data_IF_246324578541
#
_entry.id   IF_246324578541
#
_cell.length_a   1.000
_cell.length_b   1.000
_cell.length_c   1.000
_cell.angle_alpha   90.00
_cell.angle_beta   90.00
_cell.angle_gamma   90.00
#
_symmetry.space_group_name_H-M   'P 1'
#
loop_
_entity.id
_entity.type
_entity.pdbx_description
1 polymer ?
#
# COMPACT_ATOMS: atom_id res chain seq x y z
N UNK A 1 64.20 -19.69 -2.78
CA UNK A 1 63.05 -19.14 -1.39
C UNK A 1 61.79 -18.35 -2.16
N UNK A 2 60.78 -19.37 -2.11
CA UNK A 2 59.53 -18.83 -2.80
C UNK A 2 58.82 -18.55 -1.85
N UNK A 3 58.55 -17.26 -1.58
CA UNK A 3 57.22 -16.41 -1.57
C UNK A 3 56.38 -16.19 -1.96
N UNK A 4 55.41 -17.65 -1.50
CA UNK A 4 53.89 -17.68 -2.13
C UNK A 4 53.05 -16.76 -0.92
N UNK A 5 52.82 -15.49 -1.46
CA UNK A 5 51.97 -14.71 -0.95
C UNK A 5 50.44 -15.37 -1.35
N UNK A 6 49.59 -16.03 -0.21
CA UNK A 6 48.41 -16.29 -0.49
C UNK A 6 47.39 -15.19 -0.12
N UNK A 7 47.21 -14.48 -1.60
CA UNK A 7 45.98 -13.69 -1.87
C UNK A 7 44.73 -13.71 -1.39
N UNK A 8 44.62 -13.47 0.15
CA UNK A 8 42.93 -13.84 1.20
C UNK A 8 42.17 -13.40 0.29
N UNK A 9 40.90 -13.65 -0.49
CA UNK A 9 39.75 -12.90 -1.40
C UNK A 9 39.32 -12.55 0.08
N UNK A 10 38.92 -11.06 -0.08
CA UNK A 10 37.87 -10.65 0.75
C UNK A 10 36.84 -10.88 0.36
N UNK A 11 35.75 -11.89 0.64
CA UNK A 11 34.38 -11.88 0.68
C UNK A 11 33.76 -10.92 0.96
N UNK A 12 33.72 -9.18 -0.20
CA UNK A 12 32.34 -8.54 0.39
C UNK A 12 31.30 -9.11 0.70
N UNK A 13 31.02 -9.20 2.19
CA UNK A 13 29.61 -9.20 2.35
C UNK A 13 28.63 -7.94 2.05
N UNK A 14 28.19 -7.97 1.46
CA UNK A 14 26.98 -7.47 1.19
C UNK A 14 26.28 -6.48 1.77
N UNK A 15 26.49 -5.17 2.06
CA UNK A 15 26.03 -4.41 3.00
C UNK A 15 24.40 -5.04 3.54
N UNK A 16 24.02 -5.09 4.58
CA UNK A 16 22.73 -5.94 4.68
C UNK A 16 21.85 -4.54 4.42
N UNK A 17 20.26 -5.37 3.64
CA UNK A 17 19.58 -4.48 2.52
C UNK A 17 18.68 -3.84 4.16
N UNK A 18 18.68 -2.66 3.53
CA UNK A 18 17.65 -1.84 4.59
C UNK A 18 16.31 -2.21 5.00
N UNK A 19 15.69 -1.88 6.13
CA UNK A 19 14.43 -2.47 6.61
C UNK A 19 13.88 -1.23 5.80
N UNK A 20 12.15 -1.85 5.73
CA UNK A 20 11.39 -1.02 5.38
C UNK A 20 10.10 -1.38 5.80
N UNK A 21 9.36 -0.63 6.56
CA UNK A 21 7.59 -1.38 6.70
C UNK A 21 7.05 -0.76 5.69
N UNK A 22 6.22 -1.74 4.69
CA UNK A 22 5.22 -1.35 4.17
C UNK A 22 3.72 -1.32 4.25
N UNK A 23 3.66 -0.38 4.55
CA UNK A 23 1.59 -0.44 4.46
C UNK A 23 1.13 -1.06 3.21
N UNK A 24 0.54 -2.41 3.41
CA UNK A 24 0.14 -2.93 2.38
C UNK A 24 -1.97 -3.08 2.40
N UNK A 25 -2.47 -2.85 1.56
CA UNK A 25 -3.78 -2.63 1.55
C UNK A 25 -4.66 -4.19 0.35
N UNK A 26 -3.78 -4.90 -0.09
CA UNK A 26 -4.05 -5.36 -1.43
C UNK A 26 -4.42 -5.02 -2.40
N UNK A 27 -4.69 -3.42 -2.35
CA UNK A 27 -4.76 -2.57 -3.39
C UNK A 27 -3.86 -2.37 -4.54
N UNK A 28 -4.41 -2.02 -5.94
CA UNK A 28 -3.39 -1.89 -6.96
C UNK A 28 -2.36 -0.84 -6.63
N UNK A 29 -2.40 0.11 -5.46
CA UNK A 29 -1.62 1.41 -5.55
C UNK A 29 -0.53 1.16 -4.13
N UNK A 30 -0.75 0.08 -3.17
CA UNK A 30 -0.12 -0.70 -1.94
C UNK A 30 0.98 -1.86 -2.55
N UNK A 31 0.08 -2.46 -3.78
CA UNK A 31 1.07 -3.26 -4.38
C UNK A 31 2.23 -2.54 -4.94
N UNK A 32 2.18 -1.56 -6.11
CA UNK A 32 2.55 -0.68 -6.78
C UNK A 32 4.05 -0.63 -5.84
N UNK A 33 3.54 0.51 -4.54
CA UNK A 33 4.75 0.57 -3.44
C UNK A 33 5.51 -0.39 -3.14
N UNK A 34 4.81 -1.47 -2.46
CA UNK A 34 6.05 -2.56 -1.99
C UNK A 34 6.84 -2.86 -3.18
N UNK A 35 6.48 -2.38 -4.47
CA UNK A 35 7.22 -3.17 -5.53
C UNK A 35 7.98 -2.01 -6.06
N UNK A 36 7.99 -1.13 -5.89
CA UNK A 36 9.33 -0.02 -5.65
C UNK A 36 10.09 0.41 -4.34
N UNK A 37 9.56 -0.24 -3.61
CA UNK A 37 10.16 -0.54 -2.16
C UNK A 37 11.59 -1.10 -2.33
N UNK A 38 10.99 -2.34 -2.96
CA UNK A 38 11.83 -3.65 -3.16
C UNK A 38 13.15 -3.32 -4.43
N UNK A 39 12.79 -2.62 -5.03
CA UNK A 39 13.59 -1.86 -6.55
C UNK A 39 14.22 -0.88 -5.99
N UNK A 40 13.90 -0.73 -5.18
CA UNK A 40 15.14 0.89 -4.15
C UNK A 40 15.70 -0.17 -3.00
N UNK A 41 15.62 -1.53 -3.11
CA UNK A 41 16.94 -2.54 -2.24
C UNK A 41 16.73 -2.25 -1.00
N UNK A 42 15.59 -2.28 -0.51
CA UNK A 42 14.67 -2.69 0.49
C UNK A 42 14.11 -3.93 0.63
N UNK A 43 14.82 -4.26 2.34
CA UNK A 43 14.25 -5.95 2.95
C UNK A 43 12.17 -5.18 3.22
N UNK A 44 11.70 -5.20 2.69
CA UNK A 44 10.73 -4.94 3.10
C UNK A 44 9.55 -5.79 3.86
N UNK A 45 9.22 -5.52 5.01
CA UNK A 45 8.32 -6.09 5.87
C UNK A 45 6.80 -5.29 5.98
N UNK A 46 5.47 -6.00 5.41
CA UNK A 46 4.67 -5.77 4.96
C UNK A 46 3.83 -5.64 6.21
N UNK A 47 2.56 -4.55 6.60
CA UNK A 47 1.87 -4.26 7.37
C UNK A 47 0.45 -4.10 6.79
N UNK A 48 -0.54 -4.92 7.00
CA UNK A 48 -2.01 -5.20 6.89
C UNK A 48 -2.98 -5.00 7.79
N UNK A 49 -3.78 -4.17 8.06
CA UNK A 49 -4.89 -3.62 8.61
C UNK A 49 -6.04 -4.21 8.82
N UNK A 50 -6.52 -5.18 9.54
CA UNK A 50 -8.04 -5.39 9.52
C UNK A 50 -8.44 -4.40 10.78
N UNK A 51 -9.30 -3.21 9.61
CA UNK A 51 -10.05 -2.35 10.64
C UNK A 51 -11.49 -2.18 10.61
N UNK A 52 -12.50 -3.26 10.71
CA UNK A 52 -13.65 -3.47 10.47
C UNK A 52 -14.12 -3.44 8.83
N UNK A 53 -13.72 -3.18 7.83
CA UNK A 53 -13.88 -2.82 6.90
C UNK A 53 -14.89 -4.07 6.52
N UNK A 54 -15.79 -3.67 5.35
CA UNK A 54 -17.17 -4.82 4.93
C UNK A 54 -16.49 -5.75 4.08
N UNK A 55 -15.12 -5.84 3.98
CA UNK A 55 -14.83 -7.49 3.13
C UNK A 55 -13.55 -7.71 3.67
N UNK A 56 -12.90 -8.74 4.07
CA UNK A 56 -11.81 -9.43 4.00
C UNK A 56 -11.19 -9.62 2.73
N UNK A 57 -11.64 -9.77 1.95
CA UNK A 57 -11.09 -9.91 0.68
C UNK A 57 -9.63 -9.19 0.22
N UNK A 58 -9.49 -7.86 0.61
CA UNK A 58 -7.85 -7.17 0.67
C UNK A 58 -7.29 -7.37 1.41
N UNK A 59 -7.61 -8.05 2.61
CA UNK A 59 -6.25 -8.68 3.52
C UNK A 59 -5.88 -10.39 3.21
N UNK A 60 -6.96 -11.10 2.30
CA UNK A 60 -6.28 -12.12 1.54
C UNK A 60 -5.69 -11.55 -0.20
N UNK A 61 -6.05 -10.96 -0.19
CA UNK A 61 -5.03 -10.24 -1.50
C UNK A 61 -3.96 -9.58 -1.23
N UNK A 62 -4.09 -8.70 0.31
CA UNK A 62 -2.48 -8.53 0.70
C UNK A 62 -1.23 -10.03 1.11
N UNK A 63 -2.21 -10.61 1.31
CA UNK A 63 -1.35 -11.85 1.56
C UNK A 63 -1.00 -12.61 0.49
N UNK A 64 -1.11 -12.47 -0.38
CA UNK A 64 -1.03 -12.74 -1.87
C UNK A 64 0.04 -11.90 -2.43
N UNK A 65 -0.64 -10.45 -2.71
CA UNK A 65 0.55 -9.42 -2.97
C UNK A 65 2.04 -9.93 -2.33
N UNK A 66 1.79 -9.93 -1.02
CA UNK A 66 3.24 -9.81 -0.18
C UNK A 66 3.94 -11.08 -0.04
N UNK A 67 3.65 -12.60 -0.56
CA UNK A 67 3.94 -13.73 -1.29
C UNK A 67 4.46 -13.22 -2.64
N UNK A 68 4.02 -12.88 -3.17
CA UNK A 68 3.98 -12.93 -4.68
C UNK A 68 5.34 -11.97 -5.17
N UNK A 69 5.14 -10.75 -4.73
CA UNK A 69 6.62 -9.51 -4.37
C UNK A 69 7.55 -9.91 -3.75
N UNK A 70 7.86 -11.08 -2.79
CA UNK A 70 8.80 -11.91 -2.01
C UNK A 70 8.76 -10.68 -0.92
N UNK A 71 8.28 -10.04 -0.48
CA UNK A 71 8.18 -9.52 1.29
C UNK A 71 8.65 -10.60 2.22
N UNK A 72 9.85 -10.29 3.17
CA UNK A 72 10.71 -11.03 3.67
C UNK A 72 9.65 -11.14 5.38
N UNK A 73 8.65 -10.01 5.22
CA UNK A 73 7.40 -10.67 6.56
C UNK A 73 6.24 -10.47 6.12
N UNK A 74 4.95 -10.49 6.49
CA UNK A 74 3.71 -10.22 6.67
C UNK A 74 3.17 -10.36 7.98
N UNK A 75 2.91 -9.19 8.15
CA UNK A 75 1.46 -9.39 9.26
C UNK A 75 0.29 -8.46 9.20
N UNK A 76 -0.42 -8.98 10.11
CA UNK A 76 -1.82 -8.29 9.95
C UNK A 76 -2.24 -7.59 11.38
N UNK A 77 -2.83 -6.81 11.61
CA UNK A 77 -3.00 -5.88 12.84
C UNK A 77 -4.47 -5.97 12.87
N UNK A 78 -5.25 -6.32 13.85
CA UNK A 78 -6.77 -5.90 13.62
C UNK A 78 -6.50 -4.43 14.63
N UNK A 79 -7.96 -4.01 14.32
CA UNK A 79 -8.08 -2.76 15.19
C UNK A 79 -9.67 -2.27 14.29
N UNK A 80 -10.78 -1.98 15.73
CA UNK A 80 -11.93 -1.74 15.37
C UNK A 80 -12.43 0.02 15.29
N UNK A 81 -11.98 0.15 13.78
CA UNK A 81 -12.62 1.40 13.68
C UNK A 81 -13.99 1.45 13.20
N UNK A 82 -14.75 0.27 13.06
CA UNK A 82 -15.97 0.14 12.97
C UNK A 82 -17.01 1.00 14.58
N UNK A 83 -16.37 0.39 15.29
CA UNK A 83 -17.09 1.55 16.30
C UNK A 83 -16.58 2.54 17.06
N UNK A 84 -16.29 3.49 16.10
CA UNK A 84 -15.54 5.12 15.87
C UNK A 84 -17.12 5.39 14.79
N UNK A 85 -17.55 4.75 13.90
CA UNK A 85 -18.28 5.23 12.48
C UNK A 85 -18.23 5.99 12.00
N UNK A 86 -18.87 6.40 10.85
CA UNK A 86 -18.65 7.89 10.12
C UNK A 86 -18.24 7.60 8.68
N UNK A 87 -18.12 6.12 8.12
CA UNK A 87 -17.99 5.97 6.92
C UNK A 87 -18.40 4.91 6.66
N UNK A 88 -18.89 4.90 5.12
CA UNK A 88 -19.94 4.18 4.38
C UNK A 88 -18.76 2.44 3.88
N UNK A 89 -17.44 2.87 4.55
CA UNK A 89 -16.43 1.57 4.23
C UNK A 89 -16.27 0.86 5.74
N UNK A 90 -17.20 1.19 6.78
CA UNK A 90 -16.69 0.58 8.03
C UNK A 90 -18.32 0.63 8.86
N UNK A 91 -19.30 1.22 8.13
CA UNK A 91 -20.67 1.30 8.58
C UNK A 91 -21.48 1.07 7.56
N UNK A 92 -22.26 -0.37 8.11
CA UNK A 92 -22.97 -0.98 6.76
C UNK A 92 -24.35 -0.24 6.43
N UNK A 93 -24.53 0.64 7.58
CA UNK A 93 -26.09 1.58 7.36
C UNK A 93 -25.77 2.34 6.28
N UNK A 94 -24.56 2.99 5.86
CA UNK A 94 -23.72 3.91 5.08
C UNK A 94 -23.62 3.35 3.64
N UNK A 95 -25.03 3.41 2.50
CA UNK A 95 -24.68 3.36 0.91
C UNK A 95 -23.29 3.91 0.04
N UNK A 96 -22.33 2.91 0.51
CA UNK A 96 -21.10 3.85 -0.98
C UNK A 96 -21.67 3.53 -2.00
N UNK A 97 -21.71 5.09 -2.76
CA UNK A 97 -21.72 5.83 -3.46
C UNK A 97 -21.22 5.25 -5.31
N UNK A 98 -22.22 5.49 -6.06
CA UNK A 98 -21.65 4.43 -7.78
C UNK A 98 -21.43 5.58 -8.23
N UNK A 99 -21.37 6.83 -7.82
CA UNK A 99 -21.54 8.07 -8.56
C UNK A 99 -20.64 8.74 -7.92
N UNK A 100 -20.35 9.71 -8.26
CA UNK A 100 -18.45 11.04 -8.07
C UNK A 100 -19.96 11.60 -6.64
N UNK A 101 -19.45 12.18 -5.57
CA UNK A 101 -19.94 13.36 -4.63
C UNK A 101 -18.83 14.30 -4.76
N UNK A 102 -19.38 15.53 -4.46
CA UNK A 102 -17.99 16.69 -4.37
C UNK A 102 -17.78 17.04 -2.87
N UNK A 103 -17.09 17.14 -2.28
CA UNK A 103 -16.28 17.09 -1.12
C UNK A 103 -15.38 16.02 0.07
N UNK A 104 -15.53 15.73 0.30
CA UNK A 104 -14.84 14.79 1.14
C UNK A 104 -16.33 13.50 1.02
N UNK A 105 -15.59 12.25 0.56
CA UNK A 105 -16.58 11.24 0.40
C UNK A 105 -17.17 10.52 1.84
N UNK A 106 -18.05 10.00 1.42
CA UNK A 106 -18.42 9.18 2.69
C UNK A 106 -17.67 8.00 2.78
N UNK A 107 -17.14 7.54 1.93
CA UNK A 107 -16.15 6.59 2.01
C UNK A 107 -14.59 6.63 2.63
N UNK A 108 -14.48 8.02 3.11
CA UNK A 108 -13.25 8.75 4.01
C UNK A 108 -13.28 7.98 5.24
N UNK A 109 -12.55 7.49 5.69
CA UNK A 109 -12.65 6.81 7.80
C UNK A 109 -11.42 7.71 8.30
N UNK A 110 -12.70 8.09 9.36
CA UNK A 110 -11.62 9.18 9.80
C UNK A 110 -10.78 9.06 10.65
N UNK A 111 -9.64 9.64 10.06
CA UNK A 111 -8.33 9.73 10.80
C UNK A 111 -7.78 8.39 10.52
N UNK A 112 -8.40 7.67 9.60
CA UNK A 112 -7.56 6.02 9.13
C UNK A 112 -6.05 6.39 8.76
N UNK A 113 -6.06 7.07 8.30
CA UNK A 113 -4.35 6.71 7.35
C UNK A 113 -3.44 7.28 8.71
N UNK A 114 -3.77 8.29 9.87
CA UNK A 114 -3.23 8.59 10.95
C UNK A 114 -2.96 7.43 11.61
N UNK A 115 -3.95 6.70 12.09
CA UNK A 115 -3.77 5.75 12.56
C UNK A 115 -2.90 4.06 12.31
N UNK A 116 -2.98 4.04 10.67
CA UNK A 116 -2.40 2.93 9.88
C UNK A 116 -0.69 3.73 10.11
N UNK A 117 -0.53 4.52 9.89
CA UNK A 117 0.97 5.19 10.08
C UNK A 117 1.65 5.02 11.34
N UNK A 118 0.74 5.19 12.15
CA UNK A 118 0.79 5.47 13.77
C UNK A 118 1.22 4.21 14.06
N UNK A 119 0.65 2.83 13.77
CA UNK A 119 1.04 1.54 13.79
C UNK A 119 2.28 0.92 13.08
N UNK A 120 2.68 1.43 11.78
CA UNK A 120 3.52 1.18 10.77
C UNK A 120 5.04 1.74 11.47
N UNK A 121 4.73 2.89 12.20
CA UNK A 121 5.86 3.53 12.85
C UNK A 121 5.88 2.61 14.23
N UNK A 122 5.17 2.49 14.95
CA UNK A 122 5.82 1.61 15.93
C UNK A 122 6.29 0.21 15.75
N UNK A 123 5.77 -0.56 14.76
CA UNK A 123 6.69 -1.35 14.13
C UNK A 123 7.88 -1.37 13.14
N UNK A 124 8.14 -0.40 13.27
CA UNK A 124 9.24 0.22 12.13
C UNK A 124 10.22 0.49 13.25
N UNK A 125 9.51 0.78 14.56
CA UNK A 125 10.59 0.83 15.95
C UNK A 125 11.37 -0.23 15.93
N UNK A 126 10.25 -1.41 16.45
CA UNK A 126 10.74 -3.03 16.93
C UNK A 126 11.59 -3.52 16.01
N UNK A 127 11.14 -3.41 14.58
CA UNK A 127 11.86 -3.87 13.52
C UNK A 127 13.82 -3.62 13.42
N UNK A 128 13.78 -1.84 13.86
CA UNK A 128 14.87 -1.21 13.86
C UNK A 128 14.70 -0.42 12.35
N UNK A 129 13.93 -0.68 11.50
CA UNK A 129 13.28 0.08 10.44
C UNK A 129 13.17 1.58 10.11
N UNK A 130 14.10 2.34 9.12
CA UNK A 130 14.43 3.90 9.26
C UNK A 130 13.41 4.10 8.24
N UNK A 131 12.58 3.54 7.44
CA UNK A 131 11.79 3.59 5.90
C UNK A 131 10.54 2.89 6.10
N UNK A 132 9.44 3.85 6.30
CA UNK A 132 8.18 3.25 5.81
C UNK A 132 7.78 3.79 4.31
N UNK A 133 6.85 3.07 3.62
CA UNK A 133 6.21 3.29 2.29
C UNK A 133 4.50 3.12 2.41
N UNK A 134 3.86 3.79 2.08
CA UNK A 134 2.83 4.48 2.07
C UNK A 134 2.25 4.57 0.84
N UNK A 135 1.62 4.14 0.25
CA UNK A 135 0.71 3.98 -1.46
C UNK A 135 -0.17 5.02 -0.91
N UNK A 136 -0.44 6.19 -0.52
CA UNK A 136 -0.91 7.48 -0.75
C UNK A 136 -1.05 7.93 -2.25
N UNK A 137 -1.99 8.40 -2.82
CA UNK A 137 -2.17 9.45 -4.21
C UNK A 137 -3.07 10.46 -3.89
N UNK A 138 -2.79 11.44 -4.49
CA UNK A 138 -3.02 12.86 -4.47
C UNK A 138 -3.86 13.53 -5.57
N UNK A 139 -3.45 12.50 -6.75
CA UNK A 139 -3.85 12.82 -7.75
C UNK A 139 -5.05 12.56 -8.73
N UNK A 140 -5.93 11.42 -8.52
CA UNK A 140 -7.14 10.71 -8.63
C UNK A 140 -7.95 10.59 -8.05
N UNK A 141 -7.56 10.94 -6.61
CA UNK A 141 -8.57 11.12 -5.72
C UNK A 141 -7.77 12.54 -4.70
N UNK A 142 -8.68 13.16 -4.61
CA UNK A 142 -8.14 14.59 -3.56
C UNK A 142 -9.17 14.62 -2.46
N UNK A 143 -10.16 13.54 -2.57
CA UNK A 143 -11.00 13.71 -1.34
C UNK A 143 -10.44 13.58 0.02
N UNK A 144 -9.38 13.04 0.45
CA UNK A 144 -9.01 12.43 1.40
C UNK A 144 -7.84 13.72 2.14
N UNK A 145 -8.90 13.92 3.03
CA UNK A 145 -7.70 15.00 3.86
C UNK A 145 -5.90 14.27 3.99
N UNK A 146 -6.52 13.13 4.56
CA UNK A 146 -4.82 12.17 5.31
C UNK A 146 -4.19 11.48 4.21
N UNK A 147 -4.37 11.55 2.59
CA UNK A 147 -3.46 11.43 1.52
C UNK A 147 -3.02 12.77 0.84
N UNK A 148 -2.58 13.97 1.59
CA UNK A 148 -2.00 14.92 0.64
C UNK A 148 -0.67 15.54 1.48
N UNK A 149 0.05 15.45 0.40
CA UNK A 149 1.56 15.96 0.84
C UNK A 149 1.79 16.23 1.93
N UNK A 150 1.44 17.50 2.11
CA UNK A 150 1.29 18.14 3.47
C UNK A 150 1.63 17.47 4.82
N UNK A 151 -0.21 16.55 4.67
CA UNK A 151 -0.08 15.50 5.54
C UNK A 151 1.30 14.75 5.88
N UNK A 152 1.52 14.12 4.89
CA UNK A 152 2.90 13.33 4.95
C UNK A 152 3.84 14.00 5.46
N UNK A 153 4.59 15.06 5.11
CA UNK A 153 5.76 15.70 5.74
C UNK A 153 5.22 16.03 7.31
N UNK A 154 3.71 16.47 7.70
CA UNK A 154 3.41 16.58 8.90
C UNK A 154 3.65 15.20 9.49
N UNK A 155 3.40 14.42 9.49
CA UNK A 155 3.68 13.01 9.96
C UNK A 155 4.92 12.39 9.92
N UNK A 156 5.76 12.72 9.21
CA UNK A 156 7.34 12.22 9.13
C UNK A 156 7.71 13.27 10.25
N UNK A 157 7.55 14.73 10.35
CA UNK A 157 8.34 15.11 11.84
C UNK A 157 7.47 14.93 12.56
N UNK A 158 6.27 14.54 12.76
CA UNK A 158 5.72 14.19 14.28
C UNK A 158 6.86 12.78 14.08
N UNK A 159 6.97 12.11 13.43
CA UNK A 159 8.04 10.42 13.67
C UNK A 159 9.00 11.00 14.19
N UNK A 160 9.78 11.85 13.37
CA UNK A 160 10.95 11.98 14.39
C UNK A 160 11.20 12.70 15.66
N UNK A 161 10.09 13.24 16.04
CA UNK A 161 9.78 13.86 17.23
C UNK A 161 9.38 13.06 18.52
N UNK A 162 8.49 11.88 18.00
CA UNK A 162 7.80 10.88 18.85
C UNK A 162 8.85 9.31 19.35
N UNK A 163 9.50 9.33 18.28
CA UNK A 163 10.42 7.96 18.60
C UNK A 163 11.80 7.69 19.21
N UNK A 164 12.01 6.71 20.21
CA UNK A 164 12.89 7.00 20.65
C UNK A 164 14.60 6.75 19.85
N UNK A 165 14.31 6.32 18.59
CA UNK A 165 15.25 5.77 17.36
C UNK A 165 15.47 7.31 17.07
N UNK A 166 14.66 8.16 16.80
CA UNK A 166 14.83 9.86 16.29
C UNK A 166 15.62 10.27 17.30
N UNK A 167 15.26 10.64 18.37
CA UNK A 167 16.01 10.97 20.08
C UNK A 167 17.35 10.33 20.12
N UNK A 168 17.88 9.54 19.65
CA UNK A 168 18.73 8.67 19.63
C UNK A 168 19.64 9.07 17.80
N UNK A 169 19.01 10.26 17.48
CA UNK A 169 20.10 10.40 16.06
C UNK A 169 19.25 9.23 14.86
N UNK A 170 18.63 8.09 14.95
CA UNK A 170 18.34 7.30 13.68
C UNK A 170 17.09 8.09 12.91
N UNK A 171 16.99 8.86 12.01
CA UNK A 171 15.91 9.71 11.63
C UNK A 171 14.89 8.45 10.53
N UNK A 172 13.60 8.89 10.59
CA UNK A 172 12.54 7.95 9.96
C UNK A 172 12.23 8.73 8.59
N UNK A 173 12.17 8.09 7.40
CA UNK A 173 11.82 8.41 6.23
C UNK A 173 10.27 7.99 6.29
N UNK A 174 9.46 8.67 5.71
CA UNK A 174 7.95 8.35 4.94
C UNK A 174 7.78 8.52 3.79
N UNK A 175 7.76 7.38 3.14
CA UNK A 175 8.03 7.13 1.34
C UNK A 175 6.65 7.29 0.84
N UNK A 176 6.49 8.36 -0.15
CA UNK A 176 5.08 8.02 -0.58
C UNK A 176 5.22 8.40 -2.54
N UNK A 177 6.12 7.16 -2.91
CA UNK A 177 6.29 7.11 -4.01
C UNK A 177 5.42 7.48 -5.18
N UNK A 178 4.23 6.80 -4.83
CA UNK A 178 3.12 7.25 -5.95
C UNK A 178 2.29 8.67 -5.56
N UNK A 179 2.59 9.35 -4.73
CA UNK A 179 1.61 10.34 -4.29
C UNK A 179 1.56 11.16 -5.56
N UNK A 180 2.39 11.40 -6.57
CA UNK A 180 1.72 12.99 -7.66
C UNK A 180 1.60 12.24 -8.95
N UNK A 181 1.45 10.77 -9.12
CA UNK A 181 1.72 9.81 -10.41
C UNK A 181 -0.13 9.73 -10.85
N UNK A 182 -0.39 10.19 -11.91
CA UNK A 182 -1.45 9.46 -11.97
C UNK A 182 -1.97 7.69 -12.55
N UNK A 183 -3.08 7.91 -11.79
CA UNK A 183 -3.47 6.09 -12.13
C UNK A 183 -2.78 5.17 -13.31
N UNK A 184 -2.69 5.52 -14.30
CA UNK A 184 -2.35 5.21 -15.85
C UNK A 184 -0.67 5.19 -15.31
N UNK A 185 0.14 5.98 -14.78
CA UNK A 185 1.44 5.77 -14.67
C UNK A 185 1.73 4.97 -13.33
N UNK A 186 1.10 4.67 -12.33
CA UNK A 186 0.75 3.70 -11.20
C UNK A 186 0.82 2.39 -12.02
N UNK A 187 -0.24 2.15 -12.96
CA UNK A 187 -0.21 0.57 -13.43
C UNK A 187 0.94 0.58 -14.37
N UNK A 188 1.36 1.31 -15.06
CA UNK A 188 2.86 1.44 -16.01
C UNK A 188 3.97 1.08 -15.46
N UNK A 189 4.40 1.88 -14.01
CA UNK A 189 5.49 1.21 -12.69
C UNK A 189 5.03 0.09 -12.62
N UNK A 190 3.88 -0.39 -12.02
CA UNK A 190 3.75 -1.41 -11.30
C UNK A 190 4.25 -2.20 -11.97
N UNK A 191 3.62 -2.84 -13.25
CA UNK A 191 3.45 -3.49 -14.34
C UNK A 191 4.84 -4.09 -14.77
N UNK A 192 6.08 -2.60 -15.07
CA UNK A 192 7.43 -2.61 -15.97
C UNK A 192 8.17 -3.64 -14.22
N UNK A 193 7.62 -3.14 -12.73
CA UNK A 193 8.10 -3.67 -12.01
C UNK A 193 8.13 -4.96 -11.77
N UNK A 194 6.97 -6.05 -12.66
CA UNK A 194 6.46 -7.19 -11.92
C UNK A 194 5.59 -7.60 -11.60
N UNK A 195 4.20 -6.45 -10.81
CA UNK A 195 3.34 -6.27 -10.12
C UNK A 195 2.01 -7.24 -10.63
N UNK A 196 1.67 -8.16 -10.64
CA UNK A 196 0.61 -9.56 -11.01
C UNK A 196 -0.35 -8.39 -9.98
N UNK A 197 -1.51 -7.69 -10.86
CA UNK A 197 -2.27 -6.74 -10.99
C UNK A 197 -3.78 -7.68 -10.45
N UNK A 198 -3.78 -9.23 -11.34
CA UNK A 198 -4.82 -10.05 -10.75
C UNK A 198 -5.07 -10.34 -9.27
N UNK A 199 -3.74 -10.47 -9.03
CA UNK A 199 -3.70 -10.59 -7.43
C UNK A 199 -4.20 -9.83 -6.54
N UNK A 200 -3.95 -8.55 -7.07
CA UNK A 200 -5.28 -7.35 -6.05
C UNK A 200 -6.66 -7.16 -6.04
N UNK A 201 -6.88 -6.75 -4.95
CA UNK A 201 -8.72 -6.01 -4.86
C UNK A 201 -8.51 -5.02 -4.55
N UNK A 202 -9.27 -3.83 -5.66
CA UNK A 202 -9.52 -2.36 -5.20
C UNK A 202 -11.04 -1.96 -5.16
N UNK A 203 -11.68 -2.90 -5.33
CA UNK A 203 -13.07 -2.42 -4.93
C UNK A 203 -13.22 -2.53 -3.64
N UNK A 204 -14.74 -1.74 -3.39
CA UNK A 204 -15.12 -1.29 -1.95
C UNK A 204 -16.18 -2.25 -1.67
N UNK A 205 -16.70 -2.89 -2.88
CA UNK A 205 -18.01 -4.14 -2.23
C UNK A 205 -18.08 -5.07 -3.04
N UNK A 206 -16.54 -5.58 -2.98
CA UNK A 206 -16.15 -7.34 -3.45
C UNK A 206 -17.14 -7.98 -3.32
N UNK A 207 -17.22 -9.19 -3.69
CA UNK A 207 -18.11 -10.51 -3.56
C UNK A 207 -17.49 -10.95 -2.28
N UNK A 208 -17.22 -11.93 -1.68
CA UNK A 208 -16.75 -12.84 -1.13
C UNK A 208 -15.74 -13.47 -1.76
N UNK A 209 -16.15 -14.02 -3.02
CA UNK A 209 -15.07 -14.69 -3.67
C UNK A 209 -14.15 -13.56 -4.20
N UNK A 210 -14.39 -12.62 -4.02
CA UNK A 210 -13.62 -11.23 -4.56
C UNK A 210 -13.99 -10.60 -5.81
N UNK A 211 -14.86 -10.93 -6.52
CA UNK A 211 -15.25 -10.44 -7.80
C UNK A 211 -15.46 -8.80 -7.59
N UNK A 212 -15.11 -7.96 -8.07
CA UNK A 212 -15.37 -6.33 -7.88
C UNK A 212 -16.59 -5.88 -9.03
N UNK A 213 -17.44 -4.83 -8.09
CA UNK A 213 -18.59 -4.53 -7.97
C UNK A 213 -18.60 -3.87 -9.55
N UNK A 214 -17.40 -3.07 -10.04
CA UNK A 214 -17.34 -2.66 -11.19
C UNK A 214 -18.01 -1.17 -11.25
N UNK A 215 -18.82 -0.67 -10.35
CA UNK A 215 -19.63 0.48 -10.06
C UNK A 215 -18.91 1.34 -9.46
N UNK A 216 -18.22 1.25 -8.11
CA UNK A 216 -18.03 2.27 -6.85
C UNK A 216 -16.50 2.78 -7.65
N UNK A 217 -16.01 4.10 -7.18
CA UNK A 217 -15.31 4.89 -7.65
C UNK A 217 -14.07 4.39 -7.76
N UNK A 218 -13.62 3.38 -6.58
CA UNK A 218 -12.37 2.18 -7.00
C UNK A 218 -12.38 1.41 -8.09
N UNK A 219 -13.22 0.86 -8.25
CA UNK A 219 -13.77 0.42 -9.45
C UNK A 219 -13.29 1.08 -11.14
N UNK A 220 -14.03 2.57 -11.04
CA UNK A 220 -13.86 3.37 -12.51
C UNK A 220 -12.79 3.80 -12.19
N UNK A 221 -11.94 4.26 -11.60
CA UNK A 221 -10.17 4.58 -11.25
C UNK A 221 -9.78 4.08 -11.90
N UNK A 222 -9.60 2.91 -11.18
CA UNK A 222 -8.88 1.40 -11.76
C UNK A 222 -8.89 0.90 -13.26
N UNK A 223 -10.22 1.03 -13.79
CA UNK A 223 -10.37 0.86 -15.12
C UNK A 223 -10.09 1.94 -15.90
N UNK A 224 -10.31 2.95 -16.06
CA UNK A 224 -9.96 4.10 -16.23
C UNK A 224 -8.19 4.29 -16.22
N UNK A 225 -7.63 3.70 -15.28
CA UNK A 225 -5.92 4.11 -14.89
C UNK A 225 -5.55 2.77 -16.33
N UNK A 226 -6.27 1.79 -16.01
CA UNK A 226 -5.24 0.60 -17.18
C UNK A 226 -5.75 0.73 -18.22
N UNK A 227 -7.13 1.89 -18.95
CA UNK A 227 -7.60 1.83 -20.12
C UNK A 227 -6.29 3.02 -20.25
N UNK A 228 -6.01 4.01 -19.77
CA UNK A 228 -4.91 5.45 -20.20
C UNK A 228 -3.70 4.72 -20.12
N UNK A 229 -3.31 3.30 -19.26
CA UNK A 229 -2.08 3.02 -19.16
C UNK A 229 -1.87 2.06 -20.83
N UNK A 230 -2.75 1.67 -21.64
CA UNK A 230 -2.89 0.79 -22.83
C UNK A 230 -2.86 -0.65 -22.28
N UNK A 231 -3.11 -1.46 -21.03
CA UNK A 231 -2.57 -2.36 -20.42
C UNK A 231 -4.11 -2.70 -20.16
N UNK A 232 -4.28 -4.00 -20.46
CA UNK A 232 -5.71 -5.09 -19.95
C UNK A 232 -5.47 -5.08 -18.38
N UNK A 233 -6.95 -4.63 -18.18
CA UNK A 233 -7.19 -4.72 -16.58
C UNK A 233 -7.35 -6.56 -15.98
N UNK A 234 -6.52 -7.06 -15.16
CA UNK A 234 -6.87 -8.64 -15.71
C UNK A 234 -7.98 -8.56 -13.97
N UNK A 235 -8.79 -7.41 -13.68
CA UNK A 235 -9.76 -7.71 -12.81
C UNK A 235 -10.74 -8.53 -13.54
N UNK A 236 -11.59 -9.31 -12.11
CA UNK A 236 -12.91 -10.16 -12.80
C UNK A 236 -13.69 -9.19 -12.26
N UNK A 237 -14.78 -8.56 -12.78
CA UNK A 237 -15.72 -8.05 -12.56
C UNK A 237 -17.27 -8.68 -12.31
N UNK A 238 -18.02 -8.28 -11.91
CA UNK A 238 -19.74 -8.95 -11.48
C UNK A 238 -20.24 -8.85 -13.14
N UNK A 239 -20.49 -9.41 -13.47
CA UNK A 239 -21.31 -9.82 -14.83
C UNK A 239 -20.59 -9.23 -16.10
N UNK A 240 -19.60 -9.43 -16.20
CA UNK A 240 -18.66 -9.50 -17.29
C UNK A 240 -18.28 -11.42 -16.92
N UNK A 241 -18.69 -12.45 -17.95
CA UNK A 241 -17.72 -13.79 -18.30
C UNK A 241 -15.95 -13.36 -18.82
N UNK A 242 -15.28 -13.83 -18.15
CA UNK A 242 -14.20 -13.83 -18.74
C UNK A 242 -13.50 -14.18 -19.86
N UNK A 243 -13.99 -13.20 -20.92
CA UNK A 243 -13.68 -13.43 -22.19
C UNK A 243 -12.78 -14.15 -22.72
N UNK A 244 -12.64 -15.46 -23.14
CA UNK A 244 -11.40 -16.40 -23.56
C UNK A 244 -11.18 -15.38 -24.95
N UNK A 245 -10.18 -14.89 -24.87
CA UNK A 245 -9.04 -14.44 -26.14
C UNK A 245 -8.09 -15.92 -26.28
#
# INVERSE_FOLDING_TARGET
MNGSGSAARRFLLADPMKKAVVLLSGGLDSATTLAIARADGHECHCLTMDYGQRHRAEIAAAARVARALGAASHKVLSIDLAAVGGSALTDRSIAVPETPTPGIPVTYVPARNTILLSLALAWAEVLGAQDIFFGANAVDYSGYPDCRPEYMRAFETLANLATKAAVEGRRLALHTPIIHLAKAEIVRRGTALGVDYGLTVSCYQPTEDGLACGRCDACRLRRAGFEAAGIPDPTCYLGRSAGKT
#
